data_IF_153228725318
#
_entry.id   IF_153228725318
#
_cell.length_a   1.000
_cell.length_b   1.000
_cell.length_c   1.000
_cell.angle_alpha   90.00
_cell.angle_beta   90.00
_cell.angle_gamma   90.00
#
_symmetry.space_group_name_H-M   'P 1'
#
loop_
_entity.id
_entity.type
_entity.pdbx_description
1 polymer ?
#
# COMPACT_ATOMS: atom_id res chain seq x y z
N UNK A 1 -2.65 -26.16 10.15
CA UNK A 1 -1.06 -25.31 9.81
C UNK A 1 -1.75 -24.56 10.72
N UNK A 2 -0.38 -24.22 11.89
CA UNK A 2 -0.28 -22.81 12.71
C UNK A 2 -0.79 -21.66 11.99
N UNK A 3 -1.33 -21.04 12.67
CA UNK A 3 -1.99 -19.49 12.25
C UNK A 3 -1.01 -18.53 12.62
N UNK A 4 -0.23 -18.43 11.91
CA UNK A 4 0.53 -17.24 11.89
C UNK A 4 0.14 -15.75 12.79
N UNK A 5 0.73 -15.00 13.55
CA UNK A 5 0.60 -14.07 14.48
C UNK A 5 0.61 -13.19 13.72
N UNK A 6 -0.77 -11.87 13.89
CA UNK A 6 -1.15 -10.57 13.11
C UNK A 6 0.23 -9.72 12.75
N UNK A 7 0.99 -9.76 13.66
CA UNK A 7 2.51 -9.14 13.87
C UNK A 7 3.63 -9.83 13.36
N UNK A 8 3.41 -11.07 13.17
CA UNK A 8 4.38 -11.77 11.88
C UNK A 8 3.85 -11.36 10.43
N UNK A 9 2.88 -11.27 10.26
CA UNK A 9 2.01 -10.94 8.91
C UNK A 9 2.32 -9.67 8.93
N UNK A 10 2.01 -8.85 9.26
CA UNK A 10 2.31 -7.55 9.11
C UNK A 10 4.08 -7.04 8.59
N UNK A 11 5.09 -7.89 9.94
CA UNK A 11 6.41 -7.57 9.36
C UNK A 11 6.81 -8.26 8.05
N UNK A 12 6.02 -9.81 7.60
CA UNK A 12 6.37 -10.12 6.02
C UNK A 12 5.59 -9.30 4.90
N UNK A 13 4.70 -8.55 5.35
CA UNK A 13 4.13 -7.48 4.34
C UNK A 13 4.82 -6.54 4.47
N UNK A 14 5.85 -6.31 5.20
CA UNK A 14 6.42 -5.02 5.25
C UNK A 14 7.76 -5.23 4.49
N UNK A 15 8.06 -6.38 4.85
CA UNK A 15 9.26 -6.60 3.69
C UNK A 15 8.94 -7.12 2.17
N UNK A 16 7.74 -7.58 1.96
CA UNK A 16 7.79 -7.88 0.85
C UNK A 16 7.34 -6.35 0.13
N UNK A 17 6.73 -5.58 0.72
CA UNK A 17 6.99 -3.73 0.47
C UNK A 17 8.45 -3.40 -0.03
N UNK A 18 9.72 -3.92 0.60
CA UNK A 18 10.63 -3.62 0.91
C UNK A 18 11.65 -4.04 -0.43
N UNK A 19 11.09 -5.13 -0.95
CA UNK A 19 11.49 -6.03 -1.79
C UNK A 19 10.85 -5.33 -3.14
N UNK A 20 9.58 -5.03 -3.19
CA UNK A 20 9.15 -4.16 -4.39
C UNK A 20 7.89 -5.46 -4.23
N UNK A 21 7.37 -6.30 -3.68
CA UNK A 21 6.36 -7.25 -4.07
C UNK A 21 5.04 -6.86 -3.27
N UNK A 22 4.17 -5.68 -4.18
CA UNK A 22 3.46 -4.95 -3.56
C UNK A 22 1.92 -5.56 -3.63
N UNK A 23 1.62 -6.37 -4.42
CA UNK A 23 0.48 -7.54 -4.58
C UNK A 23 0.32 -8.44 -3.92
N UNK A 24 1.25 -8.87 -3.61
CA UNK A 24 1.45 -10.30 -2.38
C UNK A 24 1.66 -9.92 -1.28
N UNK A 25 2.30 -8.33 -0.83
CA UNK A 25 2.09 -7.72 0.02
C UNK A 25 0.50 -7.32 0.70
N UNK A 26 -0.21 -6.80 -0.06
CA UNK A 26 -1.73 -6.87 -0.19
C UNK A 26 -2.67 -7.40 -0.24
N UNK A 27 -2.39 -8.91 -0.84
CA UNK A 27 -2.92 -9.94 -0.58
C UNK A 27 -2.42 -10.74 0.73
N UNK A 28 -1.55 -10.86 1.38
CA UNK A 28 -1.42 -11.16 2.70
C UNK A 28 -1.95 -10.70 3.37
N UNK A 29 -2.01 -9.16 3.67
CA UNK A 29 -2.28 -8.78 4.45
C UNK A 29 -4.43 -8.41 4.61
N UNK A 30 -4.38 -8.56 3.02
CA UNK A 30 -5.76 -9.04 3.17
C UNK A 30 -7.04 -10.07 3.67
N UNK A 31 -5.61 -11.53 3.75
CA UNK A 31 -5.83 -12.92 4.81
C UNK A 31 -6.11 -12.45 6.04
N UNK A 32 -5.43 -11.55 6.18
CA UNK A 32 -5.13 -11.17 7.54
C UNK A 32 -6.40 -10.25 8.46
N UNK A 33 -6.63 -9.98 7.50
CA UNK A 33 -8.18 -8.73 7.63
C UNK A 33 -8.95 -9.28 7.75
N UNK A 34 -9.16 -10.65 7.10
CA UNK A 34 -10.19 -11.23 7.29
C UNK A 34 -10.94 -12.41 8.76
N UNK A 35 -8.98 -12.52 9.24
CA UNK A 35 -9.64 -13.35 10.27
C UNK A 35 -9.78 -12.05 11.46
N UNK A 36 -8.62 -10.88 11.20
CA UNK A 36 -8.30 -9.90 12.29
C UNK A 36 -9.91 -9.05 13.05
N UNK A 37 -10.63 -8.89 14.34
CA UNK A 37 -11.49 -8.15 14.44
C UNK A 37 -11.16 -6.25 14.40
N UNK A 38 -12.27 -5.62 14.01
CA UNK A 38 -12.11 -4.05 13.87
C UNK A 38 -11.37 -3.65 15.35
N UNK A 39 -11.72 -4.34 16.10
CA UNK A 39 -11.59 -4.22 17.61
C UNK A 39 -9.93 -3.71 17.94
N UNK A 40 -9.52 -5.21 17.23
CA UNK A 40 -7.92 -5.31 17.78
C UNK A 40 -7.02 -4.05 17.66
N UNK A 41 -6.19 -3.82 17.97
CA UNK A 41 -5.12 -2.35 17.82
C UNK A 41 -4.59 -2.70 16.58
N UNK A 42 -4.17 -3.72 16.24
CA UNK A 42 -3.10 -4.03 15.39
C UNK A 42 -4.11 -4.24 13.94
N UNK A 43 -5.34 -4.36 13.99
CA UNK A 43 -6.21 -3.58 12.80
C UNK A 43 -5.88 -2.36 11.83
N UNK A 44 -5.80 -1.35 12.70
CA UNK A 44 -5.59 -0.46 11.99
C UNK A 44 -4.36 -0.07 11.28
N UNK A 45 -3.38 -0.72 11.93
CA UNK A 45 -2.05 -1.13 11.27
C UNK A 45 -1.89 -1.68 9.71
N UNK A 46 -2.62 -3.16 10.48
CA UNK A 46 -2.95 -3.90 8.78
C UNK A 46 -3.79 -2.91 7.61
N UNK A 47 -4.56 -2.78 8.40
CA UNK A 47 -5.48 -1.90 7.46
C UNK A 47 -4.99 -1.00 6.48
N UNK A 48 -4.16 0.12 7.33
CA UNK A 48 -3.33 1.12 6.74
C UNK A 48 -2.13 0.89 5.72
N UNK A 49 -1.88 -0.26 5.84
CA UNK A 49 -0.51 -0.91 4.85
C UNK A 49 -0.89 -1.53 3.91
N UNK A 50 -2.50 -2.39 4.01
CA UNK A 50 -3.11 -3.21 2.48
C UNK A 50 -3.64 -2.16 1.51
N UNK A 51 -4.31 -1.17 2.26
CA UNK A 51 -4.99 0.23 1.88
C UNK A 51 -3.95 1.22 0.62
N UNK A 52 -2.39 1.19 1.64
CA UNK A 52 -1.33 1.73 0.84
C UNK A 52 -0.64 0.66 -0.07
N UNK A 53 -0.02 -0.44 0.07
CA UNK A 53 0.11 -1.64 -0.83
C UNK A 53 -0.33 -1.80 -1.96
N UNK A 54 -2.34 -2.23 -1.72
CA UNK A 54 -3.10 -2.38 -2.89
C UNK A 54 -2.97 -0.77 -3.53
N UNK A 55 -2.86 0.04 -3.28
CA UNK A 55 -3.00 1.79 -4.25
C UNK A 55 -1.60 1.83 -4.97
N UNK A 56 -0.72 1.54 -4.22
CA UNK A 56 0.75 1.39 -4.66
C UNK A 56 1.07 0.60 -6.11
N UNK A 57 0.58 -0.87 -5.77
CA UNK A 57 0.61 -1.79 -6.75
C UNK A 57 -0.33 -1.37 -8.21
N UNK A 58 -1.45 -0.74 -7.59
CA UNK A 58 -2.55 -0.20 -8.75
C UNK A 58 -1.90 1.03 -9.65
N UNK A 59 -1.05 1.80 -8.95
CA UNK A 59 -0.29 2.76 -9.81
C UNK A 59 0.70 2.46 -10.41
N UNK A 60 1.73 1.49 -10.11
CA UNK A 60 2.22 0.14 -11.05
C UNK A 60 2.00 -0.10 -12.22
N UNK A 61 0.71 -0.83 -12.15
CA UNK A 61 -0.30 -1.69 -12.92
C UNK A 61 -0.64 -0.26 -14.51
N UNK A 62 -1.07 0.75 -13.86
CA UNK A 62 -1.27 1.60 -14.19
C UNK A 62 -0.56 2.69 -15.21
N UNK A 63 0.88 2.71 -14.81
CA UNK A 63 1.67 2.73 -15.53
C UNK A 63 2.41 2.37 -16.32
N UNK A 64 2.41 0.63 -16.15
CA UNK A 64 2.92 0.01 -17.48
C UNK A 64 1.60 -0.34 -18.25
N UNK A 65 0.71 0.18 -17.81
CA UNK A 65 -0.65 -0.02 -18.92
C UNK A 65 -0.66 1.03 -20.21
N UNK A 66 0.41 2.18 -19.60
CA UNK A 66 0.19 3.56 -20.16
C UNK A 66 -0.79 4.41 -19.50
N UNK A 67 -1.43 3.98 -18.79
CA UNK A 67 -2.78 4.65 -18.32
C UNK A 67 -2.22 6.04 -17.13
N UNK A 68 -1.59 6.45 -17.66
CA UNK A 68 -0.85 7.82 -16.73
C UNK A 68 -2.12 9.01 -16.25
N UNK A 69 -3.42 9.18 -16.51
CA UNK A 69 -4.11 10.04 -16.01
C UNK A 69 -4.69 8.64 -15.06
N UNK A 70 -5.44 7.58 -15.24
CA UNK A 70 -5.13 6.49 -13.93
C UNK A 70 -4.19 6.67 -12.67
N UNK A 71 -3.25 6.52 -12.99
CA UNK A 71 -1.99 6.37 -12.25
C UNK A 71 -1.88 7.56 -11.19
N UNK A 72 -1.97 8.91 -12.07
CA UNK A 72 -2.32 10.01 -11.37
C UNK A 72 -3.41 10.18 -10.23
N UNK A 73 -5.24 9.78 -10.74
CA UNK A 73 -5.72 9.92 -9.83
C UNK A 73 -5.75 8.90 -8.32
N UNK A 74 -4.91 7.76 -8.79
CA UNK A 74 -4.74 6.71 -7.77
C UNK A 74 -3.63 6.84 -6.77
N UNK A 75 -2.49 7.93 -7.61
CA UNK A 75 -2.00 8.51 -6.19
C UNK A 75 -2.42 9.97 -5.35
N UNK A 76 -3.28 10.64 -5.98
CA UNK A 76 -4.68 11.49 -5.33
C UNK A 76 -4.80 11.18 -4.32
N UNK A 77 -5.27 9.81 -4.32
CA UNK A 77 -6.35 9.08 -3.15
C UNK A 77 -5.25 8.34 -2.22
N UNK A 78 -3.69 7.95 -2.61
CA UNK A 78 -2.91 7.55 -1.80
C UNK A 78 -2.88 8.97 -0.90
N UNK A 79 -2.59 10.25 -1.41
CA UNK A 79 -1.93 11.29 -0.75
C UNK A 79 -3.38 11.34 0.22
N UNK A 80 -4.34 11.51 -0.40
CA UNK A 80 -5.93 11.79 0.54
C UNK A 80 -5.89 11.13 1.34
N UNK A 81 -5.56 9.61 1.44
CA UNK A 81 -5.60 8.37 2.53
C UNK A 81 -4.78 8.49 3.49
N UNK A 82 -3.66 8.71 3.31
CA UNK A 82 -2.35 9.29 4.30
C UNK A 82 -2.46 10.62 4.77
N UNK A 83 -3.82 11.61 4.42
CA UNK A 83 -3.47 12.59 4.89
C UNK A 83 -4.03 13.03 6.39
N UNK A 84 -3.16 13.63 7.51
CA UNK A 84 -3.52 13.22 8.62
C UNK A 84 -3.30 12.21 9.34
N UNK A 85 -2.79 10.80 9.07
CA UNK A 85 -2.32 9.98 9.55
C UNK A 85 -1.18 10.17 10.27
N UNK A 86 -1.15 9.99 11.49
CA UNK A 86 -0.15 9.69 12.23
C UNK A 86 1.67 9.22 11.62
N UNK A 87 1.38 8.05 10.77
CA UNK A 87 2.30 6.97 10.66
C UNK A 87 2.73 7.37 9.01
N UNK A 88 1.89 8.59 8.44
CA UNK A 88 2.24 8.51 6.81
C UNK A 88 3.34 9.10 6.62
N UNK A 89 4.31 9.45 7.20
CA UNK A 89 6.25 9.97 7.04
C UNK A 89 6.68 8.12 6.64
N UNK A 90 5.78 7.37 7.06
CA UNK A 90 6.87 5.59 6.46
C UNK A 90 6.30 5.79 5.12
N UNK A 91 5.35 6.65 4.30
CA UNK A 91 4.67 5.86 2.92
C UNK A 91 5.77 7.13 2.34
N UNK A 92 5.45 8.37 2.61
CA UNK A 92 5.38 9.48 1.61
C UNK A 92 6.88 9.32 0.52
N UNK A 93 8.12 8.84 1.19
CA UNK A 93 8.93 8.68 0.39
C UNK A 93 8.92 8.36 -0.73
N UNK A 94 8.03 7.40 -1.05
CA UNK A 94 7.43 6.38 -2.42
C UNK A 94 6.27 6.75 -3.13
N UNK A 95 5.18 7.61 -2.22
CA UNK A 95 4.41 8.45 -2.84
C UNK A 95 5.21 9.71 -3.79
N UNK A 96 5.98 9.84 -3.20
CA UNK A 96 6.97 11.53 -3.63
C UNK A 96 7.67 10.58 -4.97
N UNK A 97 7.88 9.34 -5.27
CA UNK A 97 8.85 8.68 -6.37
C UNK A 97 7.36 8.31 -7.59
N UNK A 98 6.62 8.16 -7.21
CA UNK A 98 5.82 7.81 -8.36
C UNK A 98 5.08 9.49 -8.80
N UNK A 99 4.77 10.58 -7.81
CA UNK A 99 4.57 11.59 -8.48
C UNK A 99 5.62 12.30 -9.81
N UNK A 100 6.82 12.00 -8.94
CA UNK A 100 8.12 11.86 -10.33
C UNK A 100 7.49 11.35 -11.74
N UNK A 101 7.86 9.84 -11.42
CA UNK A 101 7.58 8.90 -12.85
C UNK A 101 6.17 9.77 -13.52
N UNK A 102 5.12 9.94 -12.52
CA UNK A 102 3.58 9.96 -13.37
C UNK A 102 4.10 11.60 -14.22
N UNK A 103 4.71 12.29 -14.03
CA UNK A 103 4.80 13.61 -14.54
C UNK A 103 6.37 13.94 -15.35
N UNK A 104 6.76 12.63 -15.01
CA UNK A 104 7.98 12.15 -16.46
C UNK A 104 7.39 11.78 -17.87
N UNK A 105 6.57 10.70 -17.87
CA UNK A 105 5.73 10.43 -18.81
C UNK A 105 4.71 11.45 -19.13
N UNK A 106 4.09 12.47 -18.81
CA UNK A 106 2.92 13.61 -19.11
C UNK A 106 4.02 14.40 -20.17
N UNK A 107 5.17 14.11 -20.29
CA UNK A 107 6.16 14.84 -21.87
C UNK A 107 5.61 14.27 -22.57
#
# INVERSE_FOLDING_TARGET
MAQQAPSEILEEAQQLRSDGELDWAAELLDEALDDLPPTEPLFQEIHLERNYHWRMARIRQQLSDGDIEGARETHTEVVRFLRGHPQRNRFIGNVDRYDLVIRGRER
#
